data_IF_262268468674
#
_entry.id   IF_262268468674
#
_cell.length_a   1.000
_cell.length_b   1.000
_cell.length_c   1.000
_cell.angle_alpha   90.00
_cell.angle_beta   90.00
_cell.angle_gamma   90.00
#
_symmetry.space_group_name_H-M   'P 1'
#
loop_
_entity.id
_entity.type
_entity.pdbx_description
1 polymer ?
#
# COMPACT_ATOMS: atom_id res chain seq x y z
N UNK A 1 42.18 -19.38 3.00
CA UNK A 1 40.71 -18.71 3.27
C UNK A 1 40.16 -19.80 4.15
N UNK A 2 39.71 -20.05 4.74
CA UNK A 2 39.33 -21.15 5.48
C UNK A 2 37.56 -21.09 4.78
N UNK A 3 37.14 -22.31 4.50
CA UNK A 3 36.07 -22.89 3.84
C UNK A 3 34.47 -22.68 4.84
N UNK A 4 34.83 -22.65 5.86
CA UNK A 4 34.07 -22.50 7.05
C UNK A 4 33.53 -20.67 6.77
N UNK A 5 34.61 -20.25 6.71
CA UNK A 5 34.58 -18.49 6.95
C UNK A 5 33.90 -18.41 5.13
N UNK A 6 33.73 -18.88 4.69
CA UNK A 6 33.29 -18.59 3.11
C UNK A 6 31.53 -19.44 2.87
N UNK A 7 31.27 -20.17 3.82
CA UNK A 7 29.74 -20.73 4.59
C UNK A 7 29.05 -19.88 5.25
N UNK A 8 30.02 -18.89 6.32
CA UNK A 8 29.67 -18.19 7.06
C UNK A 8 29.45 -17.18 6.72
N UNK A 9 30.17 -16.45 5.75
CA UNK A 9 29.83 -15.17 4.85
C UNK A 9 28.42 -15.15 4.02
N UNK A 10 28.53 -16.43 3.36
CA UNK A 10 27.47 -16.68 2.30
C UNK A 10 25.99 -16.85 2.94
N UNK A 11 25.61 -17.51 3.98
CA UNK A 11 24.84 -17.68 4.75
C UNK A 11 24.21 -16.01 5.79
N UNK A 12 25.11 -15.08 6.04
CA UNK A 12 24.97 -14.30 6.60
C UNK A 12 24.62 -12.88 5.38
N UNK A 13 24.72 -12.75 3.90
CA UNK A 13 24.52 -12.58 2.84
C UNK A 13 23.31 -12.71 2.68
N UNK A 14 22.66 -14.21 2.90
CA UNK A 14 21.33 -14.54 1.84
C UNK A 14 20.13 -13.87 3.51
N UNK A 15 20.71 -14.23 4.86
CA UNK A 15 19.84 -13.35 5.63
C UNK A 15 19.52 -12.12 5.77
N UNK A 16 20.74 -11.48 5.00
CA UNK A 16 20.51 -9.71 5.01
C UNK A 16 19.22 -9.43 4.04
N UNK A 17 20.00 -10.40 2.74
CA UNK A 17 19.06 -10.17 1.56
C UNK A 17 17.44 -10.39 1.45
N UNK A 18 17.14 -11.77 2.31
CA UNK A 18 15.76 -11.99 2.68
C UNK A 18 15.19 -11.28 3.79
N UNK A 19 16.20 -10.28 3.98
CA UNK A 19 15.44 -9.20 5.18
C UNK A 19 15.16 -8.22 4.56
N UNK A 20 16.19 -7.64 3.54
CA UNK A 20 15.77 -6.59 3.23
C UNK A 20 14.71 -6.89 2.20
N UNK A 21 14.49 -7.63 1.32
CA UNK A 21 13.07 -8.08 0.81
C UNK A 21 12.02 -8.02 1.73
N UNK A 22 11.78 -8.50 2.99
CA UNK A 22 11.32 -8.73 3.70
C UNK A 22 10.49 -7.47 4.21
N UNK A 23 11.53 -6.44 4.30
CA UNK A 23 11.60 -5.04 4.91
C UNK A 23 10.95 -4.09 3.84
N UNK A 24 11.29 -4.37 2.57
CA UNK A 24 10.70 -3.77 1.43
C UNK A 24 9.11 -3.88 1.65
N UNK A 25 8.33 -5.30 1.53
CA UNK A 25 7.16 -6.17 1.23
C UNK A 25 6.29 -5.91 2.19
N UNK A 26 7.00 -5.44 3.53
CA UNK A 26 6.53 -5.24 4.73
C UNK A 26 5.82 -3.72 4.70
N UNK A 27 6.97 -2.87 3.96
CA UNK A 27 6.82 -1.48 4.07
C UNK A 27 5.91 -0.66 2.97
N UNK A 28 5.67 -1.73 1.82
CA UNK A 28 5.14 -1.58 0.84
C UNK A 28 3.22 -1.91 1.05
N UNK A 29 3.13 -2.36 2.08
CA UNK A 29 2.17 -2.07 2.99
C UNK A 29 1.56 -0.96 3.12
N UNK A 30 2.27 -0.05 2.82
CA UNK A 30 1.63 1.39 2.61
C UNK A 30 0.25 1.79 1.66
N UNK A 31 -0.32 2.56 1.82
CA UNK A 31 -1.33 2.95 0.97
C UNK A 31 -1.74 3.01 -0.17
N UNK A 32 -1.15 2.36 -1.17
CA UNK A 32 -1.45 2.32 -2.48
C UNK A 32 -2.60 2.11 -2.84
N UNK A 33 -3.18 3.60 -3.71
CA UNK A 33 -4.64 3.38 -4.23
C UNK A 33 -4.52 2.46 -5.08
N UNK A 34 -4.50 0.99 -4.44
CA UNK A 34 -4.77 -0.51 -4.93
C UNK A 34 -5.92 -0.19 -5.90
N UNK A 35 -5.61 -0.22 -7.04
CA UNK A 35 -6.54 0.36 -8.14
C UNK A 35 -7.61 -0.87 -8.55
N UNK A 36 -8.37 -0.89 -7.65
CA UNK A 36 -9.44 -2.06 -6.97
C UNK A 36 -9.84 -3.07 -8.47
N UNK A 37 -9.44 -2.55 -9.21
CA UNK A 37 -10.35 -2.98 -10.24
C UNK A 37 -11.54 -1.43 -11.27
N UNK A 38 -11.05 -1.53 -12.38
CA UNK A 38 -12.52 -0.88 -13.25
C UNK A 38 -13.34 -1.41 -13.12
N UNK A 39 -14.84 -0.72 -12.93
CA UNK A 39 -15.96 -1.35 -13.20
C UNK A 39 -16.91 -0.76 -13.89
N UNK A 40 -18.21 -1.34 -14.50
CA UNK A 40 -18.92 -0.32 -15.48
C UNK A 40 -19.84 -1.34 -16.17
N UNK A 41 -20.62 -0.83 -17.45
CA UNK A 41 -21.43 -1.79 -17.63
C UNK A 41 -20.61 -2.63 -18.72
N UNK A 42 -19.25 -2.27 -19.31
CA UNK A 42 -18.61 -3.17 -19.91
C UNK A 42 -17.44 -3.60 -19.79
N UNK A 43 -17.21 -3.83 -18.20
CA UNK A 43 -16.32 -4.27 -17.24
C UNK A 43 -16.66 -5.30 -16.03
N UNK A 44 -16.06 -6.28 -16.00
CA UNK A 44 -15.93 -7.37 -14.78
C UNK A 44 -16.41 -6.59 -13.65
N UNK A 45 -17.57 -7.13 -12.68
CA UNK A 45 -17.92 -6.61 -11.51
C UNK A 45 -17.22 -7.23 -10.75
N UNK A 46 -16.82 -6.13 -9.30
CA UNK A 46 -16.17 -5.75 -8.58
C UNK A 46 -16.02 -7.26 -7.79
N UNK A 47 -14.76 -7.86 -7.53
CA UNK A 47 -14.45 -9.25 -6.75
C UNK A 47 -14.66 -8.68 -5.37
N UNK A 48 -15.33 -9.60 -4.01
CA UNK A 48 -14.90 -9.39 -3.08
C UNK A 48 -15.88 -8.86 -1.82
N UNK A 49 -15.98 -9.13 -0.98
CA UNK A 49 -16.90 -8.60 0.68
C UNK A 49 -17.03 -7.29 0.26
N UNK A 50 -18.08 -6.56 0.85
CA UNK A 50 -18.61 -4.86 0.89
C UNK A 50 -17.71 -4.30 0.09
N UNK A 51 -17.30 -4.77 -1.23
CA UNK A 51 -16.88 -3.93 -2.72
C UNK A 51 -17.51 -3.67 -3.49
N UNK A 52 -17.84 -2.35 -4.00
CA UNK A 52 -19.07 -1.48 -5.05
C UNK A 52 -18.70 -1.07 -6.10
N UNK A 53 -19.21 -0.76 -6.73
CA UNK A 53 -18.59 0.06 -8.16
C UNK A 53 -19.08 1.48 -7.98
N UNK A 54 -17.82 2.25 -7.61
CA UNK A 54 -18.42 3.39 -7.26
C UNK A 54 -17.62 4.43 -8.18
N UNK A 55 -18.50 5.48 -9.40
CA UNK A 55 -17.51 5.82 -10.53
C UNK A 55 -16.94 5.19 -11.32
N UNK A 56 -16.87 4.40 -11.02
CA UNK A 56 -15.89 3.27 -12.70
C UNK A 56 -15.12 2.67 -11.84
N UNK A 57 -14.75 2.72 -10.83
CA UNK A 57 -13.68 1.82 -9.57
C UNK A 57 -15.07 1.26 -8.49
N UNK A 58 -13.99 -0.11 -8.64
CA UNK A 58 -14.45 -1.16 -7.64
C UNK A 58 -13.52 -0.17 -6.21
N UNK A 59 -14.65 0.04 -5.10
CA UNK A 59 -13.97 0.64 -3.78
C UNK A 59 -15.07 -0.09 -3.24
N UNK A 60 -13.99 -0.35 -1.89
CA UNK A 60 -14.62 -1.08 -0.39
C UNK A 60 -15.35 -0.02 0.50
N UNK A 61 -16.61 -0.62 0.93
CA UNK A 61 -17.70 0.20 2.11
C UNK A 61 -17.15 0.00 3.62
N UNK A 62 -15.67 -0.38 3.65
CA UNK A 62 -14.97 0.00 4.70
C UNK A 62 -14.39 1.05 5.06
N UNK A 63 -15.10 2.13 5.98
CA UNK A 63 -14.91 3.57 6.11
C UNK A 63 -13.07 3.67 6.12
N UNK A 64 -12.59 4.71 5.28
CA UNK A 64 -11.23 4.88 5.16
C UNK A 64 -10.99 5.58 6.94
N UNK A 65 -9.65 4.80 7.43
CA UNK A 65 -9.27 5.02 8.78
C UNK A 65 -8.43 6.36 7.93
N UNK A 66 -8.68 8.00 9.33
CA UNK A 66 -7.32 8.62 8.76
C UNK A 66 -5.69 8.48 9.29
N UNK A 67 -4.54 8.58 8.30
CA UNK A 67 -3.51 8.14 8.77
C UNK A 67 -3.27 8.87 10.42
N UNK A 68 -2.39 8.80 11.40
CA UNK A 68 -2.30 8.86 12.39
C UNK A 68 -1.31 10.46 11.96
N UNK A 69 -0.29 10.97 11.31
CA UNK A 69 0.18 11.59 10.38
C UNK A 69 -0.18 11.91 8.98
N UNK A 70 -1.07 13.36 9.24
CA UNK A 70 -0.73 13.83 7.72
C UNK A 70 0.15 14.90 7.22
N UNK A 71 0.99 15.15 6.31
CA UNK A 71 1.65 16.35 6.27
C UNK A 71 0.43 17.81 5.18
N UNK A 72 -0.69 17.48 5.20
CA UNK A 72 -1.63 17.86 4.93
C UNK A 72 -2.40 18.59 6.24
N UNK A 73 -2.74 19.68 6.24
CA UNK A 73 -3.77 20.37 7.07
C UNK A 73 -5.02 19.18 7.03
N UNK A 74 -5.60 19.00 8.65
CA UNK A 74 -7.05 17.79 8.66
C UNK A 74 -7.94 19.04 8.64
N UNK A 75 -7.37 20.20 9.22
CA UNK A 75 -8.66 21.48 8.94
C UNK A 75 -8.77 22.25 7.81
N UNK A 76 -10.11 22.07 7.48
CA UNK A 76 -10.29 23.37 6.41
C UNK A 76 -10.32 24.38 6.58
N UNK A 77 -9.74 25.27 5.28
CA UNK A 77 -9.27 27.05 5.36
C UNK A 77 -10.68 27.27 6.37
N UNK A 78 -10.13 28.23 6.86
CA UNK A 78 -11.60 29.06 7.65
C UNK A 78 -11.86 30.28 6.61
N UNK A 79 -11.05 30.53 5.57
CA UNK A 79 -11.44 31.99 4.58
C UNK A 79 -10.93 30.94 3.25
N UNK A 80 -11.75 31.23 2.35
CA UNK A 80 -11.35 31.23 1.33
C UNK A 80 -11.24 32.53 0.34
N UNK A 81 -9.74 32.97 -0.66
CA UNK A 81 -9.60 33.41 -0.97
C UNK A 81 -10.05 34.71 -2.14
N UNK A 82 -11.36 33.91 -2.97
CA UNK A 82 -12.40 34.36 -4.01
C UNK A 82 -13.21 34.78 -3.04
N UNK A 83 -13.38 35.95 -3.08
CA UNK A 83 -14.60 36.96 -2.73
C UNK A 83 -15.01 38.17 -3.82
#
# INVERSE_FOLDING_TARGET
MNMRLKHSAGALFLILLGGMIFCVLAMTRSESFVDAGRCGVDLPSCQGERIRCMNGYCKSDIPPTLPRVSPLRMTPPTAYPYR
#
